data_IF_932313625496
#
_entry.id   IF_932313625496
#
_cell.length_a   1.000
_cell.length_b   1.000
_cell.length_c   1.000
_cell.angle_alpha   90.00
_cell.angle_beta   90.00
_cell.angle_gamma   90.00
#
_symmetry.space_group_name_H-M   'P 1'
#
loop_
_entity.id
_entity.type
_entity.pdbx_description
1 polymer ?
#
# COMPACT_ATOMS: atom_id res chain seq x y z
N UNK A 1 -18.63 20.89 17.10
CA UNK A 1 -17.28 21.96 17.23
C UNK A 1 -16.21 22.07 17.54
N UNK A 2 -16.30 21.22 18.59
CA UNK A 2 -14.84 20.82 19.51
C UNK A 2 -13.82 19.75 19.37
N UNK A 3 -14.32 19.08 18.37
CA UNK A 3 -13.59 17.87 17.47
C UNK A 3 -13.03 18.30 15.97
N UNK A 4 -13.38 19.21 15.41
CA UNK A 4 -13.18 19.83 13.99
C UNK A 4 -11.93 20.93 14.32
N UNK A 5 -11.94 21.22 15.70
CA UNK A 5 -10.61 22.61 16.08
C UNK A 5 -9.43 21.61 16.34
N UNK A 6 -9.38 20.55 16.89
CA UNK A 6 -8.62 19.38 17.37
C UNK A 6 -8.18 18.49 15.77
N UNK A 7 -8.27 18.51 15.29
CA UNK A 7 -8.16 18.17 13.80
C UNK A 7 -7.51 19.15 12.82
N UNK A 8 -7.82 20.27 13.30
CA UNK A 8 -7.47 21.62 12.46
C UNK A 8 -6.25 22.12 13.59
N UNK A 9 -5.96 21.78 14.50
CA UNK A 9 -4.55 22.20 15.29
C UNK A 9 -3.48 21.26 14.84
N UNK A 10 -4.28 19.58 14.47
CA UNK A 10 -3.13 18.91 14.45
C UNK A 10 -2.68 19.07 13.24
N UNK A 11 -3.69 19.00 12.11
CA UNK A 11 -3.03 19.82 10.80
C UNK A 11 -1.97 21.08 10.30
N UNK A 12 -2.09 21.33 11.47
CA UNK A 12 -1.29 22.99 11.76
C UNK A 12 0.13 23.07 12.17
N UNK A 13 0.27 21.45 13.15
CA UNK A 13 1.57 21.38 14.07
C UNK A 13 2.17 20.57 12.99
N UNK A 14 1.52 19.72 12.12
CA UNK A 14 2.01 18.75 11.34
C UNK A 14 3.08 19.51 9.94
N UNK A 15 2.23 20.48 9.59
CA UNK A 15 2.84 21.33 8.46
C UNK A 15 3.92 22.65 8.78
N UNK A 16 3.97 22.78 9.93
CA UNK A 16 5.15 23.85 11.00
C UNK A 16 6.12 22.64 11.59
N UNK A 17 6.10 21.18 11.30
CA UNK A 17 7.53 20.24 11.74
C UNK A 17 7.84 19.99 10.20
N UNK A 18 6.85 19.91 8.88
CA UNK A 18 7.83 20.03 7.99
C UNK A 18 8.24 20.96 6.95
N UNK A 19 7.64 22.18 7.59
CA UNK A 19 8.78 23.44 7.41
C UNK A 19 10.00 23.64 7.90
N UNK A 20 9.84 23.51 9.07
CA UNK A 20 11.15 23.72 9.87
C UNK A 20 11.87 22.27 9.45
N UNK A 21 12.29 21.28 9.01
CA UNK A 21 12.93 19.83 8.65
C UNK A 21 13.45 21.05 7.09
N UNK A 22 12.71 21.69 6.57
CA UNK A 22 13.12 22.30 5.26
C UNK A 22 14.14 23.48 5.47
N UNK A 23 14.27 23.86 6.05
CA UNK A 23 15.06 25.73 6.64
C UNK A 23 16.50 25.12 6.38
N UNK A 24 16.72 23.88 6.64
CA UNK A 24 18.49 23.17 7.20
C UNK A 24 18.76 23.20 5.81
N UNK A 25 18.45 23.25 4.66
CA UNK A 25 19.40 22.84 3.31
C UNK A 25 18.83 23.87 2.44
N UNK A 26 19.17 25.65 2.37
CA UNK A 26 19.95 26.34 1.19
C UNK A 26 20.49 27.43 1.74
N UNK A 27 21.30 27.03 1.96
CA UNK A 27 22.06 28.23 1.88
C UNK A 27 22.78 28.37 0.45
N UNK A 28 22.49 28.91 -0.15
CA UNK A 28 23.10 29.40 -1.58
C UNK A 28 22.97 31.00 -1.49
N UNK A 29 24.11 30.77 -0.95
CA UNK A 29 24.86 32.43 -1.26
C UNK A 29 24.44 33.03 -2.94
N UNK A 30 23.47 33.90 -2.81
CA UNK A 30 23.68 34.56 -4.21
C UNK A 30 24.06 36.31 -4.37
N UNK A 31 25.04 36.23 -5.05
CA UNK A 31 25.51 37.85 -4.99
C UNK A 31 24.56 38.58 -5.85
N UNK A 32 24.35 39.37 -5.70
CA UNK A 32 23.36 40.81 -6.30
C UNK A 32 24.01 41.10 -6.94
N UNK A 33 23.58 41.70 -8.61
CA UNK A 33 23.82 42.81 -9.35
C UNK A 33 22.65 43.58 -9.34
N UNK A 34 23.22 44.87 -8.90
CA UNK A 34 22.08 46.09 -8.78
C UNK A 34 21.58 46.35 -10.17
N UNK A 35 20.03 45.76 -10.35
CA UNK A 35 19.60 46.30 -12.02
C UNK A 35 18.08 46.42 -11.76
N UNK A 36 17.79 47.87 -12.20
CA UNK A 36 16.65 48.56 -12.08
C UNK A 36 15.13 47.78 -12.51
N UNK A 37 13.92 47.16 -11.79
CA UNK A 37 12.99 46.66 -12.22
C UNK A 37 11.98 47.68 -13.30
N UNK A 38 11.99 46.66 -14.32
CA UNK A 38 10.75 46.86 -15.44
C UNK A 38 9.67 46.20 -15.08
N UNK A 39 8.10 47.10 -14.86
CA UNK A 39 7.03 45.98 -14.12
C UNK A 39 6.09 45.79 -15.52
N UNK A 40 6.54 44.35 -15.76
CA UNK A 40 5.87 43.54 -16.84
C UNK A 40 4.09 43.55 -16.27
N UNK A 41 3.63 44.19 -16.62
CA UNK A 41 2.09 44.34 -17.10
C UNK A 41 1.74 44.48 -18.24
N UNK A 42 1.70 43.83 -19.04
CA UNK A 42 0.91 43.66 -20.43
C UNK A 42 -0.45 43.83 -20.17
N UNK A 43 -0.85 44.92 -20.02
CA UNK A 43 -2.69 45.12 -20.46
C UNK A 43 -3.34 45.16 -22.01
N UNK A 44 -3.68 44.46 -22.27
CA UNK A 44 -4.43 44.21 -23.54
C UNK A 44 -5.38 45.33 -23.88
N UNK A 45 -4.39 46.74 -23.70
CA UNK A 45 -5.05 47.81 -24.50
C UNK A 45 -5.91 47.60 -25.92
N UNK A 46 -6.29 47.52 -26.03
CA UNK A 46 -6.82 47.83 -27.60
C UNK A 46 -6.38 49.05 -28.02
N UNK A 47 -5.43 48.81 -28.89
CA UNK A 47 -5.07 50.36 -29.66
C UNK A 47 -5.88 49.93 -30.83
N UNK A 48 -6.88 51.02 -31.31
CA UNK A 48 -7.74 51.40 -32.37
C UNK A 48 -6.56 52.22 -33.17
N UNK A 49 -5.32 51.75 -33.39
CA UNK A 49 -4.45 52.57 -33.98
C UNK A 49 -4.31 51.81 -35.52
N UNK A 50 -5.20 51.16 -35.82
CA UNK A 50 -5.74 51.01 -37.70
C UNK A 50 -6.89 50.43 -37.54
N UNK A 51 -7.35 51.85 -37.82
CA UNK A 51 -9.09 51.56 -38.68
C UNK A 51 -9.09 50.62 -39.68
N UNK A 52 -9.53 50.46 -40.56
CA UNK A 52 -9.24 49.46 -41.64
C UNK A 52 -9.51 50.15 -42.37
N UNK A 53 -8.22 50.39 -43.30
CA UNK A 53 -8.00 50.60 -44.91
C UNK A 53 -9.28 49.61 -45.16
N UNK A 54 -10.06 49.90 -46.30
CA UNK A 54 -10.59 49.11 -46.91
C UNK A 54 -10.12 48.28 -47.28
N UNK A 55 -9.87 47.39 -47.10
CA UNK A 55 -9.49 46.11 -47.43
C UNK A 55 -10.18 45.24 -48.35
N UNK A 56 -11.76 45.51 -48.25
CA UNK A 56 -12.42 44.50 -48.96
C UNK A 56 -12.45 44.63 -50.83
N UNK A 57 -11.63 46.14 -50.85
CA UNK A 57 -11.61 46.12 -52.79
C UNK A 57 -10.12 45.90 -53.10
N UNK A 58 -9.12 45.18 -52.45
CA UNK A 58 -8.23 45.07 -53.13
C UNK A 58 -7.82 43.49 -53.55
N UNK A 59 -7.71 43.58 -55.05
CA UNK A 59 -7.79 42.43 -55.95
C UNK A 59 -6.95 41.21 -55.15
N UNK A 60 -5.61 41.61 -54.26
CA UNK A 60 -4.73 40.21 -54.27
C UNK A 60 -5.30 40.10 -52.46
N UNK A 61 -5.87 41.13 -51.72
CA UNK A 61 -6.33 40.21 -50.68
C UNK A 61 -7.29 39.75 -50.77
N UNK A 62 -8.14 39.97 -51.80
CA UNK A 62 -9.79 38.93 -51.58
C UNK A 62 -9.06 37.67 -52.49
N UNK A 63 -8.15 37.58 -53.34
CA UNK A 63 -7.24 36.35 -53.66
C UNK A 63 -6.49 35.49 -52.23
N UNK A 64 -6.00 36.18 -51.38
CA UNK A 64 -6.00 35.44 -50.25
C UNK A 64 -7.05 34.87 -49.50
N UNK A 65 -7.91 35.55 -49.14
CA UNK A 65 -9.21 35.75 -48.75
C UNK A 65 -10.16 34.21 -49.14
N UNK A 66 -10.27 34.19 -50.62
CA UNK A 66 -10.89 33.22 -51.21
C UNK A 66 -10.07 31.59 -51.40
N UNK A 67 -8.66 32.26 -51.31
CA UNK A 67 -7.65 30.55 -51.07
C UNK A 67 -7.67 30.12 -49.36
N UNK A 68 -7.84 31.12 -48.39
CA UNK A 68 -7.78 30.58 -47.39
C UNK A 68 -9.37 30.17 -46.73
N UNK A 69 -10.39 30.80 -47.36
CA UNK A 69 -11.77 30.02 -47.67
C UNK A 69 -12.08 28.91 -47.71
N UNK A 70 -11.63 28.28 -49.03
CA UNK A 70 -11.22 26.93 -50.11
C UNK A 70 -10.67 26.37 -48.64
N UNK A 71 -9.78 26.46 -48.69
CA UNK A 71 -8.54 25.69 -47.53
C UNK A 71 -8.78 25.31 -46.42
N UNK A 72 -9.73 26.42 -45.61
CA UNK A 72 -10.78 26.13 -44.13
C UNK A 72 -11.80 25.21 -44.75
N UNK A 73 -12.69 25.61 -45.63
CA UNK A 73 -14.27 24.97 -45.99
C UNK A 73 -13.65 23.38 -46.20
N UNK A 74 -12.68 23.07 -46.81
CA UNK A 74 -12.04 21.59 -47.17
C UNK A 74 -11.76 20.87 -45.66
N UNK A 75 -10.75 21.74 -44.84
CA UNK A 75 -10.49 21.00 -43.19
C UNK A 75 -11.71 21.17 -42.62
N UNK A 76 -12.62 21.87 -42.83
CA UNK A 76 -13.62 21.76 -42.13
C UNK A 76 -15.01 20.18 -42.48
N UNK A 77 -14.99 20.14 -43.89
CA UNK A 77 -15.40 18.25 -44.39
C UNK A 77 -14.79 17.14 -44.11
N UNK A 78 -13.45 18.02 -44.14
CA UNK A 78 -13.12 16.23 -43.57
C UNK A 78 -13.06 16.47 -41.95
N UNK A 79 -12.92 17.30 -41.09
CA UNK A 79 -13.27 17.44 -39.74
C UNK A 79 -14.28 16.45 -39.85
N UNK A 80 -15.54 17.37 -40.09
CA UNK A 80 -17.27 16.76 -40.18
C UNK A 80 -16.93 15.42 -40.82
N UNK A 81 -16.41 14.75 -41.72
CA UNK A 81 -16.10 13.02 -41.64
C UNK A 81 -15.39 12.51 -40.48
N UNK A 82 -14.76 12.98 -40.38
CA UNK A 82 -14.12 12.50 -39.01
C UNK A 82 -14.99 11.89 -37.84
N UNK A 83 -15.39 13.27 -37.38
CA UNK A 83 -16.70 13.38 -36.54
C UNK A 83 -17.28 12.66 -36.71
N UNK A 84 -18.01 12.34 -37.93
CA UNK A 84 -19.59 11.51 -38.44
C UNK A 84 -18.90 9.83 -38.14
N UNK A 85 -17.51 9.39 -38.66
CA UNK A 85 -16.66 8.40 -38.78
C UNK A 85 -17.15 7.79 -37.21
N UNK A 86 -15.95 8.69 -36.01
CA UNK A 86 -15.61 8.64 -35.25
C UNK A 86 -16.83 8.50 -34.31
N UNK A 87 -18.13 8.52 -34.18
CA UNK A 87 -19.20 8.63 -33.53
C UNK A 87 -19.87 7.53 -34.30
N UNK A 88 -19.86 6.92 -35.47
CA UNK A 88 -20.60 5.91 -35.71
C UNK A 88 -19.71 4.63 -35.28
N UNK A 89 -18.70 4.22 -34.97
CA UNK A 89 -17.71 3.80 -34.33
C UNK A 89 -18.07 3.90 -32.36
N UNK A 90 -18.30 4.81 -32.24
CA UNK A 90 -18.51 4.77 -30.63
C UNK A 90 -20.24 4.26 -30.35
N UNK A 91 -21.02 4.17 -31.55
CA UNK A 91 -22.23 4.09 -31.20
C UNK A 91 -22.28 2.71 -31.45
N UNK A 92 -21.64 1.81 -32.54
CA UNK A 92 -21.70 0.50 -32.46
C UNK A 92 -20.96 0.02 -31.50
N UNK A 93 -19.24 0.54 -30.94
CA UNK A 93 -19.15 -0.22 -29.90
C UNK A 93 -20.28 0.06 -28.47
N UNK A 94 -21.06 0.88 -28.05
CA UNK A 94 -21.92 0.72 -27.12
C UNK A 94 -23.08 0.39 -27.36
N UNK A 95 -23.32 -0.40 -28.16
CA UNK A 95 -24.81 -1.20 -28.84
C UNK A 95 -24.03 -2.56 -28.34
N UNK A 96 -22.90 -2.62 -28.94
CA UNK A 96 -22.12 -4.12 -28.46
C UNK A 96 -21.63 -4.57 -27.10
N UNK A 97 -21.52 -3.22 -26.35
CA UNK A 97 -21.19 -3.54 -25.11
C UNK A 97 -22.51 -3.45 -24.45
N UNK A 98 -23.94 -2.87 -24.63
CA UNK A 98 -25.01 -2.61 -24.40
C UNK A 98 -25.53 -4.40 -24.29
N UNK A 99 -25.47 -5.09 -25.76
CA UNK A 99 -25.75 -6.46 -25.55
C UNK A 99 -24.98 -7.00 -24.99
N UNK A 100 -23.54 -6.80 -24.44
CA UNK A 100 -23.15 -7.65 -23.81
C UNK A 100 -23.33 -7.96 -22.34
N UNK A 101 -24.11 -6.62 -21.84
CA UNK A 101 -24.49 -6.15 -20.45
C UNK A 101 -25.76 -6.89 -20.48
N UNK A 102 -26.55 -7.14 -21.16
CA UNK A 102 -27.59 -7.50 -21.20
C UNK A 102 -27.68 -8.88 -21.83
N UNK A 103 -26.55 -9.73 -22.31
CA UNK A 103 -26.17 -11.25 -21.82
C UNK A 103 -25.96 -11.99 -20.81
N UNK A 104 -25.16 -10.59 -19.92
CA UNK A 104 -24.51 -10.82 -18.91
C UNK A 104 -25.25 -10.80 -17.82
N UNK A 105 -26.48 -9.91 -17.64
CA UNK A 105 -27.21 -9.69 -16.65
C UNK A 105 -28.55 -11.14 -16.74
N UNK A 106 -28.94 -11.56 -18.53
CA UNK A 106 -29.53 -13.11 -18.71
C UNK A 106 -29.01 -14.38 -18.08
N UNK A 107 -27.73 -14.42 -18.04
CA UNK A 107 -27.18 -15.40 -17.50
C UNK A 107 -26.98 -15.29 -15.67
N UNK A 108 -27.15 -14.07 -15.12
CA UNK A 108 -26.81 -13.94 -14.21
C UNK A 108 -28.21 -13.91 -13.69
N UNK A 109 -28.79 -13.57 -14.25
CA UNK A 109 -30.74 -13.66 -13.72
C UNK A 109 -31.07 -15.46 -13.78
N UNK A 110 -30.66 -16.30 -14.64
CA UNK A 110 -30.91 -17.46 -14.85
C UNK A 110 -29.75 -18.38 -13.28
N UNK A 111 -29.31 -18.17 -13.33
CA UNK A 111 -28.52 -18.29 -12.25
C UNK A 111 -28.47 -18.16 -10.86
N UNK A 112 -29.03 -16.91 -11.22
CA UNK A 112 -29.80 -15.89 -9.97
C UNK A 112 -31.14 -17.03 -9.69
N UNK A 113 -31.94 -17.12 -10.46
CA UNK A 113 -33.23 -18.01 -10.23
C UNK A 113 -32.65 -19.53 -9.83
N UNK A 114 -31.93 -20.07 -10.62
CA UNK A 114 -31.86 -21.34 -10.16
C UNK A 114 -31.45 -21.54 -8.71
N UNK A 115 -30.00 -20.73 -7.61
CA UNK A 115 -30.15 -20.58 -6.81
C UNK A 115 -31.12 -19.94 -6.09
N UNK A 116 -31.92 -19.04 -6.37
CA UNK A 116 -33.14 -18.67 -5.41
C UNK A 116 -34.23 -19.57 -5.14
N UNK A 117 -34.34 -20.32 -6.33
CA UNK A 117 -35.43 -21.62 -6.16
C UNK A 117 -34.80 -22.65 -4.92
N UNK A 118 -33.48 -22.09 -3.94
CA UNK A 118 -32.99 -23.09 -3.17
C UNK A 118 -33.52 -22.19 -1.87
N UNK A 119 -33.89 -20.72 -2.21
CA UNK A 119 -33.99 -19.76 -0.91
C UNK A 119 -35.22 -18.83 -1.08
N UNK A 120 -36.49 -19.14 -0.63
CA UNK A 120 -37.61 -18.75 -0.32
C UNK A 120 -37.33 -18.11 1.03
N UNK A 121 -37.44 -16.87 1.24
CA UNK A 121 -38.22 -15.81 1.35
C UNK A 121 -37.94 -14.85 1.48
N UNK A 122 -39.06 -13.48 0.98
CA UNK A 122 -39.19 -12.45 1.83
C UNK A 122 -38.98 -11.20 0.09
N UNK A 123 -40.51 -10.99 0.37
CA UNK A 123 -40.76 -9.77 -1.15
C UNK A 123 -40.14 -8.36 -0.53
N UNK A 124 -40.12 -7.61 -1.77
CA UNK A 124 -39.69 -5.98 -1.74
C UNK A 124 -40.61 -5.24 -2.56
N UNK A 125 -41.98 -4.92 -1.82
CA UNK A 125 -42.71 -4.56 -2.92
C UNK A 125 -43.19 -3.27 -1.57
N UNK A 126 -41.90 -2.45 -2.02
CA UNK A 126 -42.30 -1.28 -1.22
C UNK A 126 -41.57 0.47 -1.68
N UNK A 127 -41.43 0.78 -3.25
CA UNK A 127 -40.36 1.52 -3.88
C UNK A 127 -41.55 2.42 -4.29
N UNK A 128 -42.24 3.53 -4.42
CA UNK A 128 -42.83 4.61 -4.72
C UNK A 128 -42.15 5.17 -5.99
N UNK A 129 -42.85 5.58 -6.84
CA UNK A 129 -42.05 6.88 -7.48
C UNK A 129 -41.81 8.01 -7.09
N UNK A 130 -40.04 8.86 -7.93
CA UNK A 130 -40.07 9.68 -7.78
C UNK A 130 -40.72 11.25 -7.96
N UNK A 131 -41.44 11.91 -7.59
CA UNK A 131 -41.61 13.18 -8.09
C UNK A 131 -40.20 14.14 -7.98
N UNK A 132 -39.54 14.78 -8.96
CA UNK A 132 -38.16 14.97 -9.50
C UNK A 132 -38.94 16.93 -9.52
N UNK A 133 -38.77 17.42 -8.43
CA UNK A 133 -38.53 18.78 -7.93
C UNK A 133 -37.35 19.03 -7.18
N UNK A 134 -36.44 19.94 -8.02
CA UNK A 134 -35.14 20.42 -7.61
C UNK A 134 -34.17 18.96 -7.98
N UNK A 135 -33.60 19.56 -9.62
CA UNK A 135 -32.43 19.53 -10.00
C UNK A 135 -31.83 17.96 -9.36
N UNK A 136 -31.62 16.81 -9.49
CA UNK A 136 -30.84 15.46 -9.49
C UNK A 136 -29.69 16.23 -9.28
N UNK A 137 -28.81 16.74 -10.12
CA UNK A 137 -27.38 17.06 -9.96
C UNK A 137 -27.04 17.97 -8.17
N UNK A 138 -28.25 18.30 -7.68
CA UNK A 138 -27.74 19.29 -6.32
C UNK A 138 -28.14 18.52 -5.03
N UNK A 139 -28.20 17.42 -5.45
CA UNK A 139 -28.85 16.27 -4.43
C UNK A 139 -27.87 15.40 -4.24
N UNK A 140 -27.29 14.83 -5.39
CA UNK A 140 -26.22 14.07 -5.37
C UNK A 140 -24.90 14.48 -5.36
N UNK A 141 -24.45 16.20 -5.76
CA UNK A 141 -23.55 16.60 -5.00
C UNK A 141 -23.80 16.83 -3.56
N UNK A 142 -24.82 16.99 -2.65
CA UNK A 142 -24.88 17.28 -1.32
C UNK A 142 -24.65 15.72 -0.99
N UNK A 143 -25.15 14.28 -1.41
CA UNK A 143 -25.07 13.58 -0.75
C UNK A 143 -22.95 12.95 -0.99
N UNK A 144 -22.72 13.07 -2.49
CA UNK A 144 -21.36 12.75 -2.55
C UNK A 144 -20.05 13.70 -1.83
N UNK A 145 -20.62 14.88 -1.51
CA UNK A 145 -19.74 15.81 -0.19
C UNK A 145 -20.05 15.18 1.32
N UNK A 146 -21.26 14.22 2.02
CA UNK A 146 -21.85 13.71 2.45
C UNK A 146 -20.52 12.36 3.05
N UNK A 147 -20.33 11.40 1.57
CA UNK A 147 -20.27 10.28 1.16
C UNK A 147 -18.13 10.56 1.32
N UNK A 148 -17.78 11.51 0.80
CA UNK A 148 -15.92 12.37 0.97
C UNK A 148 -15.92 12.21 2.19
N UNK A 149 -16.77 12.74 3.28
CA UNK A 149 -16.14 12.67 4.35
C UNK A 149 -16.31 10.94 5.06
N UNK A 150 -17.25 10.20 4.27
CA UNK A 150 -16.91 8.87 4.90
C UNK A 150 -15.30 8.35 4.59
N UNK A 151 -15.38 8.86 3.24
CA UNK A 151 -14.12 7.91 3.11
C UNK A 151 -12.65 8.44 3.21
N UNK A 152 -12.81 9.65 4.25
CA UNK A 152 -11.81 9.69 5.53
C UNK A 152 -11.83 8.43 6.76
N UNK A 153 -12.43 7.30 6.55
CA UNK A 153 -12.71 5.85 7.18
C UNK A 153 -12.48 5.01 6.71
N UNK A 154 -12.23 5.06 5.14
CA UNK A 154 -11.89 3.81 4.31
C UNK A 154 -10.33 4.49 4.08
N UNK A 155 -9.49 5.25 4.58
CA UNK A 155 -8.30 5.80 4.73
C UNK A 155 -7.46 4.71 6.15
N UNK A 156 -8.36 5.15 6.74
CA UNK A 156 -8.04 4.67 8.38
C UNK A 156 -8.17 3.05 8.54
N UNK A 157 -9.09 2.40 7.41
CA UNK A 157 -9.59 1.24 7.56
C UNK A 157 -8.32 0.06 6.84
N UNK A 158 -8.02 0.95 5.75
CA UNK A 158 -6.67 0.44 5.04
C UNK A 158 -5.45 0.00 6.04
N UNK A 159 -5.26 1.65 6.62
CA UNK A 159 -4.04 1.83 7.93
C UNK A 159 -4.13 0.66 8.86
N UNK A 160 -5.21 0.02 9.24
CA UNK A 160 -5.40 -0.22 10.65
C UNK A 160 -5.34 -1.76 10.22
N UNK A 161 -5.93 -2.38 9.28
CA UNK A 161 -5.97 -4.21 8.42
C UNK A 161 -4.39 -4.00 8.37
N UNK A 162 -3.78 -2.85 7.32
CA UNK A 162 -2.32 -3.52 6.63
C UNK A 162 -1.23 -3.69 7.99
N UNK A 163 -1.19 -2.46 9.11
CA UNK A 163 -0.61 -2.43 10.20
C UNK A 163 -0.73 -3.80 11.51
N UNK A 164 -2.08 -4.37 11.36
CA UNK A 164 -2.33 -5.61 11.64
C UNK A 164 -2.19 -6.69 11.14
N UNK A 165 -1.67 -7.21 9.91
CA UNK A 165 -1.72 -8.09 9.07
C UNK A 165 0.15 -8.03 9.01
N UNK A 166 0.87 -6.58 9.37
CA UNK A 166 2.65 -6.89 9.11
C UNK A 166 2.92 -7.32 10.65
N UNK A 167 2.41 -7.12 11.60
CA UNK A 167 2.72 -7.19 12.81
C UNK A 167 2.84 -8.91 13.45
N UNK A 168 1.25 -9.14 13.38
CA UNK A 168 1.05 -10.61 12.73
C UNK A 168 1.78 -11.31 12.29
N UNK A 169 2.23 -11.23 11.17
CA UNK A 169 3.05 -11.71 10.39
C UNK A 169 4.73 -11.86 10.69
N UNK A 170 4.93 -10.46 11.76
CA UNK A 170 6.18 -10.49 12.43
C UNK A 170 6.43 -11.58 13.93
N UNK A 171 5.25 -11.04 14.31
CA UNK A 171 5.19 -12.31 15.45
C UNK A 171 5.19 -13.61 15.21
N UNK A 172 4.58 -14.61 13.73
CA UNK A 172 4.36 -16.12 13.79
C UNK A 172 5.66 -15.73 13.07
N UNK A 173 6.75 -15.37 12.26
CA UNK A 173 7.97 -15.34 11.74
C UNK A 173 8.84 -15.33 12.75
N UNK A 174 8.69 -14.70 14.02
CA UNK A 174 9.69 -14.74 14.95
C UNK A 174 9.70 -15.85 15.82
N UNK A 175 8.62 -16.37 15.94
CA UNK A 175 8.39 -17.85 16.48
C UNK A 175 8.95 -19.42 15.66
N UNK A 176 8.68 -18.92 13.74
CA UNK A 176 9.36 -19.88 13.34
C UNK A 176 10.95 -19.56 13.11
N UNK A 177 11.32 -18.42 13.82
CA UNK A 177 13.18 -18.15 13.76
C UNK A 177 13.33 -18.81 15.01
N UNK A 178 12.56 -18.48 16.17
CA UNK A 178 13.56 -19.43 17.84
C UNK A 178 13.16 -20.92 17.38
N UNK A 179 11.95 -21.58 16.82
CA UNK A 179 12.12 -22.95 16.44
C UNK A 179 13.53 -23.42 15.39
N UNK A 180 13.61 -22.77 14.14
CA UNK A 180 14.65 -22.98 13.78
C UNK A 180 16.42 -22.52 14.79
N UNK A 181 16.18 -21.72 15.52
CA UNK A 181 17.64 -21.40 16.59
C UNK A 181 17.97 -22.73 17.29
N UNK A 182 16.15 -22.84 17.86
CA UNK A 182 16.88 -24.35 19.03
C UNK A 182 16.78 -25.46 18.01
N UNK A 183 16.44 -25.57 16.83
CA UNK A 183 16.82 -27.12 15.96
C UNK A 183 18.12 -27.11 16.00
N UNK A 184 18.66 -25.67 15.54
CA UNK A 184 19.66 -25.79 15.33
C UNK A 184 20.51 -26.01 16.36
N UNK A 185 20.43 -25.21 17.47
CA UNK A 185 21.37 -25.38 18.57
C UNK A 185 21.51 -26.99 19.40
N UNK A 186 20.40 -27.26 19.35
CA UNK A 186 20.36 -29.32 19.57
C UNK A 186 21.08 -29.78 18.59
N UNK A 187 21.42 -29.42 17.46
CA UNK A 187 21.75 -30.24 16.75
C UNK A 187 23.60 -30.09 16.75
N UNK A 188 23.68 -29.06 16.93
CA UNK A 188 25.41 -28.47 18.00
C UNK A 188 25.59 -29.56 18.66
N UNK A 189 24.76 -29.39 19.77
CA UNK A 189 24.65 -30.36 21.24
C UNK A 189 24.88 -31.56 20.65
N UNK A 190 24.09 -32.11 19.71
CA UNK A 190 24.75 -33.73 19.47
C UNK A 190 25.11 -34.25 18.27
N UNK A 191 25.86 -33.07 17.33
CA UNK A 191 27.30 -33.03 16.83
C UNK A 191 28.42 -33.41 17.97
N UNK A 192 28.27 -32.69 18.80
CA UNK A 192 29.58 -32.81 19.34
C UNK A 192 29.76 -33.96 21.00
N UNK A 193 28.32 -34.02 21.13
CA UNK A 193 28.44 -35.18 22.09
C UNK A 193 28.78 -36.56 20.76
N UNK A 194 28.76 -36.83 20.05
CA UNK A 194 29.08 -37.68 19.23
C UNK A 194 30.60 -37.95 18.89
N UNK A 195 31.17 -36.85 18.92
CA UNK A 195 32.56 -36.94 18.93
C UNK A 195 33.16 -37.43 20.73
N UNK A 196 32.31 -37.47 21.58
CA UNK A 196 32.81 -37.61 23.18
C UNK A 196 33.35 -39.12 22.82
N UNK A 197 34.42 -39.39 23.75
CA UNK A 197 34.96 -40.58 23.12
C UNK A 197 34.59 -42.23 23.88
N UNK A 198 34.35 -42.66 22.91
CA UNK A 198 33.69 -44.08 23.02
C UNK A 198 32.23 -44.05 22.84
N UNK A 199 31.36 -42.87 22.83
CA UNK A 199 30.03 -42.67 22.86
C UNK A 199 29.11 -43.13 21.44
N UNK A 200 30.02 -42.67 20.01
CA UNK A 200 29.38 -43.41 19.30
C UNK A 200 29.46 -45.34 18.81
N UNK A 201 30.42 -45.47 19.64
CA UNK A 201 30.51 -47.15 19.91
C UNK A 201 29.55 -47.89 20.50
N UNK A 202 28.63 -47.05 21.03
CA UNK A 202 27.52 -47.73 22.08
C UNK A 202 26.66 -48.18 20.97
N UNK A 203 26.07 -49.65 20.95
CA UNK A 203 24.80 -50.24 20.51
C UNK A 203 24.06 -49.66 20.99
N UNK A 204 22.64 -48.75 20.57
CA UNK A 204 21.60 -48.10 21.03
C UNK A 204 21.53 -47.50 21.69
N UNK A 205 22.37 -46.23 21.66
CA UNK A 205 22.33 -44.86 21.99
C UNK A 205 21.76 -44.05 20.70
N UNK A 206 20.50 -43.44 20.76
CA UNK A 206 19.85 -42.37 20.09
C UNK A 206 19.99 -40.80 20.86
N UNK A 207 20.83 -40.23 20.51
CA UNK A 207 20.97 -38.77 21.42
C UNK A 207 20.10 -37.78 20.98
N UNK A 208 19.42 -38.07 19.70
CA UNK A 208 18.31 -37.59 19.43
C UNK A 208 16.78 -37.57 19.80
N UNK A 209 16.61 -38.78 20.84
CA UNK A 209 15.66 -38.70 21.46
C UNK A 209 15.67 -38.31 22.87
N UNK A 210 17.18 -38.00 22.99
CA UNK A 210 17.47 -37.56 24.95
C UNK A 210 17.83 -36.03 24.43
N UNK A 211 18.61 -35.49 23.99
CA UNK A 211 18.49 -34.48 23.65
C UNK A 211 17.46 -33.39 22.79
N UNK A 212 16.93 -32.50 22.94
CA UNK A 212 15.60 -31.36 22.75
C UNK A 212 15.69 -29.66 23.26
N UNK A 213 14.65 -29.36 23.18
CA UNK A 213 13.96 -27.80 23.02
C UNK A 213 14.54 -27.33 24.54
N UNK A 214 14.53 -28.56 25.38
CA UNK A 214 14.09 -27.92 26.89
C UNK A 214 15.44 -28.35 27.91
N UNK A 215 16.37 -29.09 27.13
CA UNK A 215 17.52 -29.26 28.03
C UNK A 215 18.87 -29.22 27.31
N UNK A 216 18.97 -28.85 26.00
CA UNK A 216 20.32 -28.50 25.25
C UNK A 216 20.82 -27.71 26.02
N UNK A 217 20.30 -26.49 26.45
CA UNK A 217 20.79 -25.50 26.81
C UNK A 217 21.32 -25.48 28.28
N UNK A 218 20.84 -26.89 28.88
CA UNK A 218 20.88 -27.17 30.56
C UNK A 218 21.89 -27.80 30.67
N UNK A 219 23.79 -27.24 31.14
CA UNK A 219 24.21 -28.63 31.29
C UNK A 219 24.14 -29.16 31.89
N UNK A 220 24.28 -29.64 32.96
CA UNK A 220 23.58 -30.48 34.49
C UNK A 220 22.77 -31.51 33.45
N UNK A 221 21.77 -31.55 32.96
CA UNK A 221 20.73 -32.25 32.54
C UNK A 221 21.34 -33.30 31.05
N UNK A 222 22.16 -32.68 30.63
CA UNK A 222 22.76 -33.08 29.36
C UNK A 222 24.19 -34.32 30.54
N UNK A 223 24.51 -33.69 31.67
CA UNK A 223 25.42 -34.63 32.54
C UNK A 223 24.59 -35.18 33.24
N UNK A 224 23.34 -35.96 33.31
CA UNK A 224 22.78 -36.17 33.61
C UNK A 224 21.82 -37.22 33.37
N UNK A 225 22.05 -37.30 31.51
CA UNK A 225 21.17 -38.11 30.28
C UNK A 225 22.49 -38.55 30.45
N UNK A 226 23.78 -38.80 30.55
CA UNK A 226 24.77 -39.25 29.55
C UNK A 226 25.67 -40.32 31.11
N UNK A 227 24.84 -39.61 32.40
CA UNK A 227 25.25 -40.31 33.70
C UNK A 227 24.63 -41.66 33.83
N UNK A 228 23.02 -41.23 33.32
CA UNK A 228 22.25 -42.49 33.30
C UNK A 228 22.54 -43.24 31.93
N UNK A 229 22.88 -43.31 30.87
CA UNK A 229 23.78 -44.05 30.24
C UNK A 229 25.02 -45.00 30.63
N UNK A 230 25.65 -43.80 31.38
CA UNK A 230 26.64 -44.57 32.09
C UNK A 230 26.18 -45.82 33.09
N UNK A 231 25.25 -45.64 33.71
CA UNK A 231 25.21 -46.40 34.98
C UNK A 231 24.61 -47.84 34.47
N UNK A 232 23.99 -47.42 32.95
CA UNK A 232 23.09 -48.70 32.80
C UNK A 232 23.60 -49.60 31.33
N UNK A 233 25.11 -48.63 31.19
CA UNK A 233 25.77 -50.07 30.28
C UNK A 233 27.30 -50.23 31.07
N UNK A 234 27.52 -49.52 31.87
CA UNK A 234 28.94 -49.48 32.29
C UNK A 234 29.09 -50.14 33.42
N UNK A 235 28.23 -51.79 33.44
CA UNK A 235 28.42 -52.62 34.65
C UNK A 235 29.66 -53.19 35.08
N UNK A 236 30.42 -53.34 33.85
CA UNK A 236 31.75 -53.53 34.86
C UNK A 236 32.53 -52.29 34.06
N UNK A 237 33.46 -51.81 35.15
CA UNK A 237 34.41 -51.03 34.58
C UNK A 237 34.79 -51.27 33.92
N UNK A 238 35.84 -50.16 32.83
CA UNK A 238 36.88 -49.99 31.76
C UNK A 238 36.99 -51.31 30.68
N UNK A 239 35.28 -51.72 30.84
CA UNK A 239 35.40 -52.82 28.84
C UNK A 239 35.39 -51.76 28.30
N UNK A 240 34.54 -50.61 27.82
CA UNK A 240 33.91 -49.50 26.63
C UNK A 240 34.85 -48.20 27.13
N UNK A 241 35.55 -47.81 26.03
CA UNK A 241 36.18 -46.36 26.31
C UNK A 241 35.11 -45.22 26.57
N UNK A 242 33.99 -45.19 26.59
CA UNK A 242 32.76 -44.66 27.24
C UNK A 242 32.87 -44.70 28.42
N UNK A 243 33.34 -45.87 29.65
CA UNK A 243 32.65 -45.87 30.90
C UNK A 243 34.19 -45.93 31.29
N UNK A 244 35.35 -45.53 30.97
CA UNK A 244 36.81 -44.90 31.22
C UNK A 244 36.34 -43.68 31.33
N UNK A 245 36.09 -42.62 30.55
CA UNK A 245 35.92 -41.49 30.09
C UNK A 245 34.71 -40.86 30.93
N UNK A 246 34.01 -41.36 31.36
CA UNK A 246 32.76 -41.07 32.44
C UNK A 246 33.03 -40.90 33.31
N UNK A 247 33.89 -41.90 34.19
CA UNK A 247 34.51 -42.01 35.25
C UNK A 247 35.71 -41.42 35.55
N UNK A 248 36.73 -40.54 34.44
CA UNK A 248 37.96 -39.84 34.29
C UNK A 248 37.37 -38.35 35.35
N UNK A 249 38.65 -38.33 36.38
CA UNK A 249 38.28 -36.96 37.27
C UNK A 249 37.08 -37.39 38.36
N UNK A 250 36.71 -38.43 38.43
CA UNK A 250 35.63 -38.57 38.86
C UNK A 250 33.91 -37.70 38.60
N UNK A 251 34.21 -37.62 36.97
CA UNK A 251 33.43 -37.00 35.68
C UNK A 251 33.27 -35.47 36.11
N UNK A 252 34.67 -34.73 36.16
CA UNK A 252 34.64 -33.70 35.76
C UNK A 252 34.65 -33.51 33.92
N UNK A 253 35.39 -34.25 33.77
CA UNK A 253 35.83 -34.05 32.32
C UNK A 253 34.02 -34.06 31.32
N UNK A 254 33.83 -34.68 31.60
CA UNK A 254 32.01 -35.11 31.35
C UNK A 254 31.26 -33.68 31.53
N UNK A 255 31.17 -33.04 32.84
CA UNK A 255 30.50 -31.73 33.23
C UNK A 255 31.67 -30.69 32.61
N UNK A 256 32.96 -30.93 32.36
CA UNK A 256 33.29 -29.67 31.47
C UNK A 256 32.71 -29.70 30.18
N UNK A 257 32.61 -31.34 29.64
CA UNK A 257 32.27 -31.06 28.22
C UNK A 257 30.86 -30.77 28.13
N UNK A 258 30.00 -31.15 28.71
CA UNK A 258 28.52 -30.60 28.32
C UNK A 258 28.56 -29.33 28.78
N UNK A 259 29.24 -28.53 29.57
CA UNK A 259 29.12 -27.41 29.20
C UNK A 259 29.27 -26.50 28.25
N UNK A 260 30.65 -26.91 27.86
CA UNK A 260 31.21 -26.55 26.31
C UNK A 260 29.78 -26.74 25.28
N UNK A 261 29.44 -28.16 25.51
CA UNK A 261 28.17 -28.43 24.33
C UNK A 261 27.15 -27.55 24.21
N UNK A 262 26.90 -27.11 25.27
CA UNK A 262 25.38 -26.53 25.66
C UNK A 262 25.76 -24.68 25.19
N UNK A 263 27.23 -24.41 25.48
CA UNK A 263 27.36 -22.73 25.47
C UNK A 263 27.22 -22.85 23.36
N UNK A 264 27.97 -23.80 22.77
CA UNK A 264 27.53 -24.14 21.90
C UNK A 264 26.86 -24.05 21.24
N UNK A 265 25.72 -25.04 21.74
CA UNK A 265 24.11 -24.77 20.88
C UNK A 265 23.91 -23.44 21.43
N UNK A 266 23.84 -23.00 22.54
CA UNK A 266 23.40 -21.60 23.24
C UNK A 266 23.67 -20.68 21.81
N UNK A 267 25.12 -20.32 21.75
CA UNK A 267 25.46 -19.72 20.33
C UNK A 267 25.28 -20.16 19.30
N UNK A 268 25.32 -21.22 18.56
CA UNK A 268 24.44 -21.11 17.16
C UNK A 268 22.64 -21.11 17.50
N UNK A 269 22.27 -21.23 18.30
CA UNK A 269 21.11 -21.17 18.41
C UNK A 269 20.60 -19.87 18.47
N UNK A 270 21.10 -18.36 19.07
CA UNK A 270 21.16 -17.31 18.96
C UNK A 270 21.60 -16.35 17.63
N UNK A 271 22.77 -17.52 16.79
CA UNK A 271 23.25 -16.61 15.70
C UNK A 271 21.87 -16.88 14.70
N UNK A 272 21.56 -18.17 14.63
CA UNK A 272 20.61 -18.41 13.48
C UNK A 272 19.53 -17.86 13.81
N UNK A 273 19.14 -17.45 15.02
CA UNK A 273 17.71 -16.41 15.27
C UNK A 273 17.93 -15.45 15.30
N UNK A 274 19.16 -15.09 15.16
CA UNK A 274 19.30 -13.30 15.31
C UNK A 274 19.37 -13.38 13.90
N UNK A 275 20.34 -13.74 12.70
CA UNK A 275 20.15 -13.51 11.51
C UNK A 275 18.44 -13.74 11.13
N UNK A 276 18.01 -14.42 11.40
CA UNK A 276 16.34 -14.67 10.93
C UNK A 276 15.52 -13.38 11.41
N UNK A 277 15.78 -13.17 12.86
CA UNK A 277 15.01 -12.28 13.55
C UNK A 277 15.43 -10.75 12.57
N UNK A 278 16.70 -10.49 12.24
CA UNK A 278 17.04 -9.46 11.59
C UNK A 278 16.57 -9.04 10.26
N UNK A 279 16.39 -10.31 9.70
CA UNK A 279 15.18 -10.18 8.01
C UNK A 279 14.17 -10.02 8.25
N UNK A 280 13.27 -10.37 9.48
CA UNK A 280 12.22 -9.89 9.60
C UNK A 280 12.04 -8.38 9.84
N UNK A 281 12.98 -8.44 10.87
CA UNK A 281 13.01 -6.74 11.21
C UNK A 281 13.10 -5.95 9.84
N UNK A 282 13.99 -5.95 8.91
CA UNK A 282 14.38 -5.12 7.67
C UNK A 282 12.81 -5.44 6.73
N UNK A 283 12.44 -6.46 6.46
CA UNK A 283 11.18 -6.97 5.76
C UNK A 283 9.93 -6.13 6.63
N UNK A 284 9.64 -5.96 7.32
CA UNK A 284 8.47 -5.31 8.08
C UNK A 284 8.52 -3.99 8.46
N UNK A 285 10.23 -3.45 8.47
CA UNK A 285 10.56 -1.69 7.79
C UNK A 285 9.91 -1.28 6.76
N UNK A 286 10.36 -2.51 5.74
CA UNK A 286 10.35 -2.35 4.15
C UNK A 286 8.59 -1.83 3.65
N UNK A 287 7.53 -3.13 4.11
CA UNK A 287 6.24 -3.19 3.88
C UNK A 287 5.68 -1.73 4.67
N UNK A 288 6.32 -1.62 6.08
CA UNK A 288 5.93 -0.52 6.68
C UNK A 288 6.13 1.14 5.68
N UNK A 289 7.16 0.78 5.14
CA UNK A 289 7.08 1.86 4.50
C UNK A 289 6.87 2.17 2.61
N UNK A 290 6.90 1.20 2.41
CA UNK A 290 5.67 1.55 1.22
C UNK A 290 4.13 1.39 1.40
N UNK A 291 3.96 0.78 2.78
CA UNK A 291 2.37 1.24 2.97
C UNK A 291 2.33 2.72 3.09
N UNK A 292 3.33 3.58 3.89
CA UNK A 292 3.37 5.41 4.47
C UNK A 292 3.22 5.47 3.03
N UNK A 293 4.65 4.80 2.02
CA UNK A 293 4.27 5.77 0.76
C UNK A 293 2.77 6.01 0.00
N UNK A 294 2.57 4.42 -0.57
CA UNK A 294 1.00 4.09 -0.57
C UNK A 294 0.23 5.11 -0.43
N UNK A 295 -0.11 5.23 1.12
CA UNK A 295 -1.17 6.00 2.04
C UNK A 295 -1.24 7.67 1.56
N UNK A 296 0.50 8.16 1.62
CA UNK A 296 0.43 9.30 1.14
C UNK A 296 0.33 9.96 -0.33
N UNK A 297 0.44 8.61 -0.82
CA UNK A 297 -0.03 8.71 -2.75
C UNK A 297 -1.45 8.88 -3.18
N UNK A 298 -2.06 8.17 -2.05
CA UNK A 298 -3.56 8.01 -2.81
C UNK A 298 -4.46 9.17 -1.91
N UNK A 299 -3.86 10.33 -0.89
CA UNK A 299 -4.33 10.93 -0.09
C UNK A 299 -4.02 12.56 -1.02
N UNK A 300 -2.77 12.62 -1.97
CA UNK A 300 -2.76 13.52 -2.77
C UNK A 300 -3.44 13.36 -3.99
N UNK A 301 -3.84 12.24 -4.41
CA UNK A 301 -4.75 11.65 -5.69
C UNK A 301 -6.32 12.55 -5.83
N UNK A 302 -6.54 12.30 -3.95
CA UNK A 302 -7.80 12.25 -3.53
C UNK A 302 -8.04 13.90 -3.30
N UNK A 303 -6.72 14.40 -2.59
CA UNK A 303 -6.42 16.01 -2.49
C UNK A 303 -7.06 16.97 -3.88
N UNK A 304 -6.39 16.27 -4.89
CA UNK A 304 -6.41 16.77 -6.21
C UNK A 304 -7.69 16.71 -6.96
N UNK A 305 -8.40 15.33 -6.53
CA UNK A 305 -9.86 15.72 -7.13
C UNK A 305 -10.42 16.50 -6.51
N UNK A 306 -10.66 16.71 -5.65
CA UNK A 306 -11.29 17.03 -4.65
C UNK A 306 -10.87 18.70 -4.85
N UNK A 307 -9.73 19.30 -4.99
CA UNK A 307 -9.52 20.99 -5.71
C UNK A 307 -10.13 20.76 -6.75
N UNK A 308 -10.22 20.01 -7.89
CA UNK A 308 -10.72 19.83 -8.87
C UNK A 308 -12.20 20.08 -9.17
N UNK A 309 -12.57 19.23 -8.14
CA UNK A 309 -14.13 19.26 -8.00
C UNK A 309 -15.09 20.54 -7.53
N UNK A 310 -13.60 21.32 -6.67
CA UNK A 310 -14.14 23.07 -6.22
C UNK A 310 -14.33 23.67 -6.88
N UNK A 311 -13.53 23.86 -8.16
CA UNK A 311 -13.13 24.66 -8.77
C UNK A 311 -14.33 24.40 -9.88
N UNK A 312 -14.46 22.96 -11.10
CA UNK A 312 -15.59 23.01 -11.42
C UNK A 312 -16.90 23.08 -10.83
N UNK A 313 -17.23 22.71 -9.42
CA UNK A 313 -18.54 23.51 -8.89
C UNK A 313 -18.79 25.13 -8.25
N UNK A 314 -17.86 25.66 -8.18
CA UNK A 314 -17.51 27.07 -8.20
C UNK A 314 -17.52 27.87 -9.54
N UNK A 315 -17.65 26.94 -10.75
CA UNK A 315 -17.47 27.57 -12.58
C UNK A 315 -19.42 27.47 -12.07
N UNK A 316 -19.76 26.39 -11.73
CA UNK A 316 -21.19 25.83 -12.25
C UNK A 316 -22.31 26.83 -12.02
N UNK A 317 -21.98 27.21 -10.54
CA UNK A 317 -22.51 28.29 -9.44
C UNK A 317 -22.53 29.59 -10.19
N UNK A 318 -21.49 30.52 -10.43
CA UNK A 318 -21.25 31.20 -11.43
C UNK A 318 -21.66 31.60 -12.71
N UNK A 319 -22.23 30.35 -13.66
CA UNK A 319 -22.58 30.01 -14.70
C UNK A 319 -23.96 30.24 -14.12
N UNK A 320 -25.09 29.54 -13.67
CA UNK A 320 -26.18 29.66 -13.04
C UNK A 320 -26.87 31.28 -12.40
N UNK A 321 -26.14 31.51 -11.55
CA UNK A 321 -26.13 33.16 -11.14
C UNK A 321 -26.36 33.68 -12.31
N UNK A 322 -25.36 33.72 -13.30
CA UNK A 322 -25.16 34.88 -15.05
C UNK A 322 -26.69 34.20 -15.62
N UNK A 323 -27.10 33.51 -15.69
CA UNK A 323 -28.38 32.58 -16.36
C UNK A 323 -29.51 33.35 -15.78
N UNK A 324 -29.67 33.25 -14.29
CA UNK A 324 -30.72 34.13 -13.43
C UNK A 324 -30.86 35.08 -13.65
N UNK A 325 -29.60 36.19 -14.28
CA UNK A 325 -29.55 37.56 -14.07
C UNK A 325 -30.37 37.94 -15.79
N UNK A 326 -29.76 37.25 -16.70
CA UNK A 326 -30.52 36.94 -17.78
C UNK A 326 -31.65 36.81 -17.97
N UNK A 327 -32.52 35.87 -17.70
CA UNK A 327 -33.81 35.85 -17.50
C UNK A 327 -34.59 36.66 -16.60
N UNK A 328 -34.16 37.58 -15.98
CA UNK A 328 -34.85 38.80 -15.35
C UNK A 328 -34.73 39.84 -16.42
N UNK A 329 -33.89 40.11 -17.46
CA UNK A 329 -33.26 41.17 -18.07
C UNK A 329 -34.75 41.11 -19.28
N UNK A 330 -34.93 39.72 -19.56
CA UNK A 330 -35.82 38.94 -20.75
C UNK A 330 -37.13 38.90 -20.64
N UNK A 331 -37.39 39.04 -19.18
CA UNK A 331 -39.44 39.29 -18.59
C UNK A 331 -39.47 41.09 -18.38
N UNK A 332 -38.69 42.09 -18.41
CA UNK A 332 -38.86 43.08 -18.10
C UNK A 332 -38.93 43.65 -19.68
#
# INVERSE_FOLDING_TARGET
MRIHYINMFLFSLMFNILLNVNKNHYNTTLHTPNTTKIPTTRLLCECELYAPSNYNNDPEMKQVMDNFDRHTQQRFHEYEQRMIKNRKECKEQCEQNIQKLILKEKIQKELKEKFSALQIDISTHDIPTCVCEKSVADKTEKFCLKCGYGLGGALTAWQIFGYTGIYGWANYAALLAHEAGVKAGIKVVIDMFSTYPGLISLPGVDLTKMINGSNFNIPMELVNIVKGLSNGLCKTPNKHLFCAFTNMEKGQSLVSFANSASQSGIMEAASVQGAKVAIIKTTTADFSYNMIVSGITIFVIVLVMVIIYFILRYRRKKKMKKKLQYIKLLKE
#
